data_IF_395493159038
#
_entry.id   IF_395493159038
#
_cell.length_a   1.000
_cell.length_b   1.000
_cell.length_c   1.000
_cell.angle_alpha   90.00
_cell.angle_beta   90.00
_cell.angle_gamma   90.00
#
_symmetry.space_group_name_H-M   'P 1'
#
loop_
_entity.id
_entity.type
_entity.pdbx_description
1 polymer ?
#
# COMPACT_ATOMS: atom_id res chain seq x y z
N UNK A 1 35.77 3.95 -6.24
CA UNK A 1 34.80 4.75 -6.39
C UNK A 1 33.30 3.87 -5.82
N UNK A 2 33.02 4.33 -4.72
CA UNK A 2 31.86 3.60 -4.02
C UNK A 2 30.02 3.93 -5.39
N UNK A 3 29.69 3.13 -5.59
CA UNK A 3 28.61 2.81 -6.55
C UNK A 3 27.22 3.95 -5.08
N UNK A 4 27.68 4.96 -5.36
CA UNK A 4 26.15 5.90 -4.62
C UNK A 4 25.16 5.64 -5.33
N UNK A 5 24.22 4.50 -5.39
CA UNK A 5 22.91 4.47 -5.64
C UNK A 5 22.16 5.32 -5.44
N UNK A 6 21.74 6.37 -5.92
CA UNK A 6 20.65 7.33 -6.25
C UNK A 6 19.21 6.55 -5.00
N UNK A 7 18.86 7.15 -4.39
CA UNK A 7 17.64 6.28 -3.37
C UNK A 7 16.40 6.40 -4.72
N UNK A 8 15.89 5.21 -4.81
CA UNK A 8 14.78 4.54 -5.62
C UNK A 8 13.65 4.97 -4.68
N UNK A 9 12.73 4.91 -5.50
CA UNK A 9 11.17 5.79 -5.05
C UNK A 9 10.47 4.54 -5.64
N UNK A 10 9.62 2.88 -5.15
CA UNK A 10 8.50 2.57 -5.49
C UNK A 10 7.05 3.30 -5.54
N UNK A 11 6.95 3.32 -6.00
CA UNK A 11 5.06 3.22 -6.29
C UNK A 11 4.26 2.51 -6.68
N UNK A 12 3.03 1.87 -6.02
CA UNK A 12 2.06 1.10 -5.79
C UNK A 12 0.92 1.13 -6.25
N UNK A 13 0.21 0.75 -6.85
CA UNK A 13 -1.43 1.28 -7.14
C UNK A 13 -1.54 0.07 -6.61
N UNK A 14 -3.09 0.10 -5.51
CA UNK A 14 -4.34 -0.59 -5.18
C UNK A 14 -5.38 -0.44 -5.35
N UNK A 15 -5.76 -1.57 -6.18
CA UNK A 15 -7.94 -1.04 -6.60
C UNK A 15 -8.76 -2.36 -6.07
N UNK A 16 -9.36 -2.28 -5.15
CA UNK A 16 -10.35 -3.03 -4.47
C UNK A 16 -11.23 -3.52 -5.39
N UNK A 17 -10.67 -5.11 -5.70
CA UNK A 17 -11.65 -5.80 -6.71
C UNK A 17 -13.14 -5.98 -6.22
N UNK A 18 -14.06 -5.78 -6.96
CA UNK A 18 -15.79 -5.83 -7.05
C UNK A 18 -15.89 -4.77 -5.88
N UNK A 19 -15.24 -3.61 -5.40
CA UNK A 19 -15.86 -2.70 -4.57
C UNK A 19 -17.49 -2.24 -4.66
N UNK A 20 -17.84 -1.95 -5.75
CA UNK A 20 -18.70 -1.33 -6.50
C UNK A 20 -19.99 -2.52 -5.58
N UNK A 21 -20.05 -4.24 -6.21
CA UNK A 21 -20.69 -5.60 -5.73
C UNK A 21 -20.85 -5.21 -4.32
N UNK A 22 -20.02 -4.82 -3.05
CA UNK A 22 -20.24 -4.48 -2.07
C UNK A 22 -20.81 -3.12 -1.35
N UNK A 23 -20.84 -2.08 -2.00
CA UNK A 23 -21.66 -1.40 -2.22
C UNK A 23 -23.19 -1.63 -1.57
N UNK A 24 -23.37 -2.11 -3.52
CA UNK A 24 -24.39 -1.99 -4.05
C UNK A 24 -25.19 -3.71 -3.44
N UNK A 25 -24.48 -4.53 -2.77
CA UNK A 25 -25.58 -5.49 -1.67
C UNK A 25 -25.74 -5.25 -0.45
N UNK A 26 -24.76 -4.49 -0.15
CA UNK A 26 -24.38 -4.20 1.42
C UNK A 26 -24.33 -3.01 2.07
N UNK A 27 -24.72 -1.98 1.31
CA UNK A 27 -24.69 -1.20 1.66
C UNK A 27 -23.33 0.44 1.35
N UNK A 28 -23.13 1.19 1.53
CA UNK A 28 -22.14 2.57 1.54
C UNK A 28 -21.03 2.08 2.72
N UNK A 29 -22.65 2.40 3.49
CA UNK A 29 -21.47 2.00 5.61
C UNK A 29 -20.65 1.43 5.26
N UNK A 30 -20.73 -0.07 4.62
CA UNK A 30 -20.00 -1.12 5.10
C UNK A 30 -19.23 -0.86 3.88
N UNK A 31 -19.28 -0.34 3.08
CA UNK A 31 -17.68 0.08 1.63
C UNK A 31 -16.98 1.17 2.39
N UNK A 32 -17.40 2.08 3.20
CA UNK A 32 -16.95 2.97 3.89
C UNK A 32 -16.09 2.20 4.95
N UNK A 33 -16.91 1.75 5.84
CA UNK A 33 -15.89 0.52 6.62
C UNK A 33 -14.54 -0.26 5.97
N UNK A 34 -15.11 -0.76 5.07
CA UNK A 34 -13.86 -1.73 4.23
C UNK A 34 -12.59 -0.54 3.53
N UNK A 35 -12.67 0.22 3.19
CA UNK A 35 -12.10 1.66 3.28
C UNK A 35 -11.12 2.04 4.33
N UNK A 36 -12.26 2.22 5.21
CA UNK A 36 -10.66 2.75 6.78
C UNK A 36 -10.54 1.45 7.16
N UNK A 37 -10.72 0.02 6.89
CA UNK A 37 -9.85 -1.06 7.24
C UNK A 37 -8.81 -1.11 6.49
N UNK A 38 -8.62 -1.10 5.40
CA UNK A 38 -7.68 -1.03 4.33
C UNK A 38 -6.84 0.60 4.87
N UNK A 39 -7.02 1.15 4.75
CA UNK A 39 -6.24 2.47 5.27
C UNK A 39 -5.79 2.05 6.39
N UNK A 40 -6.17 1.75 7.16
CA UNK A 40 -5.18 1.29 8.63
C UNK A 40 -4.36 0.36 8.79
N UNK A 41 -5.08 -0.89 7.38
CA UNK A 41 -3.86 -2.10 7.08
C UNK A 41 -2.47 -1.35 6.49
N UNK A 42 -2.60 -0.37 6.23
CA UNK A 42 -1.67 0.49 4.95
C UNK A 42 -0.83 1.21 6.22
N UNK A 43 -1.39 1.93 6.82
CA UNK A 43 -0.54 2.78 7.54
C UNK A 43 -0.17 1.96 8.75
N UNK A 44 -1.03 1.03 8.92
CA UNK A 44 -0.29 0.59 10.81
C UNK A 44 1.18 -0.97 9.87
N UNK A 45 0.85 -1.66 9.50
CA UNK A 45 1.37 -3.03 9.44
C UNK A 45 1.99 -3.38 8.45
N UNK A 46 2.31 -2.48 7.39
CA UNK A 46 2.87 -2.69 5.60
C UNK A 46 4.31 -2.23 7.02
N UNK A 47 4.44 -0.71 7.21
CA UNK A 47 5.69 -0.53 7.79
C UNK A 47 6.59 -1.23 8.32
N UNK A 48 5.79 -2.27 9.03
CA UNK A 48 6.93 -3.60 10.05
C UNK A 48 7.75 -4.50 9.06
N UNK A 49 7.79 -4.88 7.97
CA UNK A 49 8.66 -5.02 6.97
C UNK A 49 9.47 -4.01 6.09
N UNK A 50 9.12 -2.48 6.83
CA UNK A 50 10.05 -1.82 6.33
C UNK A 50 11.38 -1.83 7.21
N UNK A 51 12.26 -1.06 7.33
CA UNK A 51 13.68 -0.59 7.84
C UNK A 51 13.08 0.51 8.49
N UNK A 52 13.10 0.61 9.43
CA UNK A 52 12.87 1.79 10.56
C UNK A 52 12.74 3.19 9.71
N UNK A 53 13.46 3.56 9.18
CA UNK A 53 13.88 4.96 8.00
C UNK A 53 12.61 5.05 7.14
N UNK A 54 12.72 3.59 6.57
CA UNK A 54 11.37 3.78 5.31
C UNK A 54 9.63 4.12 5.74
N UNK A 55 9.98 3.89 7.38
CA UNK A 55 8.25 3.85 7.70
C UNK A 55 8.16 5.57 8.06
N UNK A 56 8.94 5.87 8.33
CA UNK A 56 9.07 7.70 8.39
C UNK A 56 8.66 8.32 6.88
N UNK A 57 9.07 7.92 6.03
CA UNK A 57 8.85 8.45 4.26
C UNK A 57 8.13 7.54 3.27
N UNK A 58 7.29 6.51 4.20
CA UNK A 58 6.33 5.76 3.23
C UNK A 58 4.64 7.05 3.29
N UNK A 59 4.35 6.81 2.31
CA UNK A 59 3.56 7.56 1.94
C UNK A 59 2.19 7.01 1.48
N UNK A 60 0.64 6.45 2.61
CA UNK A 60 -0.51 6.76 2.14
C UNK A 60 -0.97 7.57 1.17
N UNK A 61 -1.66 7.41 0.27
CA UNK A 61 -3.16 8.33 -0.54
C UNK A 61 -3.73 7.53 -0.56
N UNK A 62 -5.55 7.82 -0.25
CA UNK A 62 -6.55 7.02 -1.29
C UNK A 62 -6.65 8.52 -2.43
N UNK A 63 -6.63 7.78 -3.69
CA UNK A 63 -6.62 8.64 -5.13
C UNK A 63 -7.80 8.71 -5.95
N UNK A 64 -8.59 7.71 -5.90
CA UNK A 64 -10.12 7.71 -6.00
C UNK A 64 -11.24 7.08 -5.29
N UNK A 65 -12.02 5.85 -5.65
CA UNK A 65 -12.84 5.36 -5.16
C UNK A 65 -12.47 4.30 -4.04
N UNK A 66 -12.06 3.61 -4.88
CA UNK A 66 -11.40 2.22 -4.12
C UNK A 66 -9.72 2.47 -4.51
N UNK A 67 -9.45 3.04 -5.01
CA UNK A 67 -7.78 3.32 -5.55
C UNK A 67 -7.36 3.87 -4.54
N UNK A 68 -6.27 3.54 -3.79
CA UNK A 68 -5.11 3.75 -3.13
C UNK A 68 -3.75 3.70 -3.72
N UNK A 69 -2.69 4.56 -3.21
CA UNK A 69 -1.16 4.76 -3.79
C UNK A 69 -0.11 4.86 -2.59
N UNK A 70 0.07 3.80 -2.67
CA UNK A 70 1.40 4.02 -1.74
C UNK A 70 3.00 3.74 -2.17
N UNK A 71 3.67 5.11 -1.60
CA UNK A 71 4.54 5.19 -2.16
C UNK A 71 5.95 5.22 -0.73
N UNK A 72 6.85 4.33 -1.64
CA UNK A 72 8.15 4.11 -0.26
C UNK A 72 9.66 3.92 -0.78
N UNK A 73 10.62 4.53 -0.07
CA UNK A 73 11.61 4.46 -0.84
C UNK A 73 12.33 2.55 -0.93
N UNK A 74 13.11 2.63 -1.71
CA UNK A 74 13.65 1.33 -2.51
C UNK A 74 15.25 1.50 -2.88
N UNK A 75 16.27 0.40 -2.33
CA UNK A 75 17.61 0.54 -2.93
C UNK A 75 17.18 -0.29 -4.69
N UNK A 76 16.16 -0.84 -4.88
CA UNK A 76 16.41 -1.19 -6.40
C UNK A 76 15.15 -2.06 -6.78
N UNK A 77 14.58 -2.39 -7.85
CA UNK A 77 13.77 -3.18 -8.41
C UNK A 77 13.41 -4.34 -7.83
N UNK A 78 14.15 -5.03 -7.57
CA UNK A 78 13.81 -6.44 -6.70
C UNK A 78 13.51 -6.24 -5.45
N UNK A 79 13.86 -5.65 -4.38
CA UNK A 79 13.46 -4.54 -3.21
C UNK A 79 12.05 -4.22 -3.54
N UNK A 80 12.03 -3.40 -4.25
CA UNK A 80 10.39 -2.94 -4.75
C UNK A 80 9.34 -3.99 -5.14
N UNK A 81 9.67 -4.98 -5.70
CA UNK A 81 8.86 -6.15 -5.97
C UNK A 81 8.72 -7.13 -4.40
N UNK A 82 9.69 -7.10 -4.03
CA UNK A 82 9.38 -8.15 -2.80
C UNK A 82 8.64 -7.29 -2.07
N UNK A 83 8.77 -6.14 -1.47
CA UNK A 83 8.16 -5.19 -1.01
C UNK A 83 6.45 -5.32 -1.51
N UNK A 84 6.01 -4.80 -2.52
CA UNK A 84 4.89 -5.02 -3.10
C UNK A 84 4.17 -6.46 -3.18
N UNK A 85 5.07 -7.81 -3.04
CA UNK A 85 4.36 -8.90 -2.60
C UNK A 85 4.04 -8.90 -1.25
N UNK A 86 4.61 -8.58 -0.47
CA UNK A 86 4.18 -9.04 1.07
C UNK A 86 3.07 -7.91 1.32
N UNK A 87 3.30 -6.48 0.83
CA UNK A 87 2.05 -5.83 0.83
C UNK A 87 0.60 -6.99 0.25
N UNK A 88 1.03 -6.99 -1.17
CA UNK A 88 -0.26 -7.81 -1.44
C UNK A 88 -0.54 -9.16 -1.01
N UNK A 89 -0.06 -9.85 0.03
CA UNK A 89 -0.06 -11.12 0.87
C UNK A 89 -0.76 -10.76 2.22
N UNK A 90 -0.12 -9.69 2.67
CA UNK A 90 -0.63 -8.51 4.01
C UNK A 90 -2.43 -8.86 3.78
N UNK A 91 -2.71 -8.05 2.54
CA UNK A 91 -4.20 -7.60 2.58
C UNK A 91 -4.80 -9.04 2.25
N UNK A 92 -4.65 -9.77 1.94
CA UNK A 92 -5.06 -10.94 1.70
C UNK A 92 -5.01 -12.04 2.91
N UNK A 93 -4.33 -11.45 3.76
CA UNK A 93 -4.33 -12.70 5.55
C UNK A 93 -5.63 -12.33 6.31
#
# INVERSE_FOLDING_TARGET
>A
ITDHKSPSLAVVFIDLDDFKHINDNYGHNIGDKLLGHLASELQGRLPSYFKPLYRLSTIVSRVGADEFVLAFPCSDNHEAREKAHAIHRQLLS
#
